data_IF_188300780216
#
_entry.id   IF_188300780216
#
_cell.length_a   1.000
_cell.length_b   1.000
_cell.length_c   1.000
_cell.angle_alpha   90.00
_cell.angle_beta   90.00
_cell.angle_gamma   90.00
#
_symmetry.space_group_name_H-M   'P 1'
#
loop_
_entity.id
_entity.type
_entity.pdbx_description
1 polymer ?
#
# COMPACT_ATOMS: atom_id res chain seq x y z
N UNK A 1 -9.17 2.11 30.63
CA UNK A 1 -8.96 0.99 30.45
C UNK A 1 -9.83 0.16 29.90
N UNK A 2 -10.02 0.75 28.74
CA UNK A 2 -11.74 0.18 28.11
C UNK A 2 -11.63 0.15 26.77
N UNK A 3 -10.52 0.31 25.80
CA UNK A 3 -9.94 0.03 24.55
C UNK A 3 -10.09 -1.02 23.82
N UNK A 4 -10.31 -2.19 24.48
CA UNK A 4 -9.62 -3.19 24.03
C UNK A 4 -11.14 -4.02 23.36
N UNK A 5 -12.23 -3.83 23.61
CA UNK A 5 -13.43 -4.59 22.89
C UNK A 5 -14.26 -3.41 22.57
N UNK A 6 -13.66 -1.94 22.20
CA UNK A 6 -14.11 -0.55 21.53
C UNK A 6 -13.53 -0.95 19.82
N UNK A 7 -15.08 -0.64 19.22
CA UNK A 7 -14.57 -0.36 17.84
C UNK A 7 -13.17 0.34 17.30
N UNK A 8 -12.39 -0.02 16.62
CA UNK A 8 -11.47 0.58 15.81
C UNK A 8 -11.72 2.23 15.40
N UNK A 9 -11.57 3.00 15.77
CA UNK A 9 -11.92 4.53 15.73
C UNK A 9 -11.27 4.38 13.91
N UNK A 10 -12.13 4.56 13.29
CA UNK A 10 -11.92 4.85 11.50
C UNK A 10 -12.31 6.16 11.84
N UNK A 11 -11.10 6.89 10.76
CA UNK A 11 -11.11 7.82 10.57
C UNK A 11 -12.05 7.68 9.04
N UNK A 12 -13.14 9.18 9.01
CA UNK A 12 -14.25 8.79 7.99
C UNK A 12 -13.66 10.36 7.01
N UNK A 13 -12.42 10.82 6.53
CA UNK A 13 -12.69 11.87 6.05
C UNK A 13 -11.78 11.62 4.60
N UNK A 14 -12.10 12.59 3.36
CA UNK A 14 -11.14 12.51 2.01
C UNK A 14 -9.95 13.45 2.69
N UNK A 15 -9.04 12.98 2.61
CA UNK A 15 -7.12 13.59 2.54
C UNK A 15 -6.95 14.10 1.45
N UNK A 16 -6.59 15.39 0.89
CA UNK A 16 -6.23 15.71 0.23
C UNK A 16 -4.69 15.36 -0.80
N UNK A 17 -4.22 14.86 -1.78
CA UNK A 17 -2.98 14.32 -1.72
C UNK A 17 -1.70 15.47 -1.85
N UNK A 18 -0.96 15.56 -1.32
CA UNK A 18 0.24 15.96 -1.27
C UNK A 18 0.86 16.15 -2.46
N UNK A 19 1.68 17.52 -3.02
CA UNK A 19 2.03 17.26 -4.42
C UNK A 19 3.60 16.67 -4.17
N UNK A 20 4.51 16.21 -5.25
CA UNK A 20 5.46 15.04 -5.32
C UNK A 20 6.58 16.27 -5.23
N UNK A 21 7.95 16.06 -4.43
CA UNK A 21 8.91 16.85 -4.87
C UNK A 21 10.22 15.77 -4.16
N UNK A 22 11.41 16.30 -5.17
CA UNK A 22 12.51 15.07 -4.92
C UNK A 22 13.59 15.45 -4.48
N UNK A 23 14.63 14.69 -3.88
CA UNK A 23 15.65 15.15 -3.55
C UNK A 23 16.39 15.34 -5.13
N UNK A 24 17.33 16.86 -4.89
CA UNK A 24 17.75 16.81 -6.57
C UNK A 24 19.25 16.45 -6.27
N UNK A 25 19.80 17.16 -4.44
CA UNK A 25 21.34 16.66 -4.36
C UNK A 25 20.91 15.76 -2.77
N UNK A 26 22.08 15.01 -2.76
CA UNK A 26 22.50 14.02 -1.73
C UNK A 26 22.49 14.80 -0.61
N UNK A 27 21.83 14.60 0.23
CA UNK A 27 21.87 14.86 1.69
C UNK A 27 20.95 16.08 2.28
N UNK A 28 20.53 16.99 0.97
CA UNK A 28 19.72 18.27 1.38
C UNK A 28 18.53 18.33 -0.14
N UNK A 29 17.21 18.52 0.28
CA UNK A 29 16.50 19.57 -0.68
C UNK A 29 15.96 20.74 -0.70
N UNK A 30 15.83 20.99 -1.97
CA UNK A 30 15.61 22.29 -1.73
C UNK A 30 14.64 22.64 -1.03
N UNK A 31 13.81 22.23 -1.05
CA UNK A 31 12.47 22.81 0.10
C UNK A 31 12.05 21.32 1.18
N UNK A 32 12.28 21.85 2.13
CA UNK A 32 12.73 20.49 2.72
C UNK A 32 11.48 20.24 3.27
N UNK A 33 10.16 21.33 3.64
CA UNK A 33 8.92 21.09 4.12
C UNK A 33 8.26 20.30 3.22
N UNK A 34 8.37 21.24 1.92
CA UNK A 34 7.53 20.25 0.76
C UNK A 34 8.28 18.54 0.58
N UNK A 35 9.19 18.11 1.17
CA UNK A 35 9.82 17.13 0.92
C UNK A 35 9.04 15.95 1.45
N UNK A 36 9.18 16.90 3.02
CA UNK A 36 7.99 15.64 4.02
C UNK A 36 7.01 15.48 3.61
N UNK A 37 6.19 16.13 3.00
CA UNK A 37 5.09 16.32 2.85
C UNK A 37 4.90 15.47 1.81
N UNK A 38 5.30 14.82 0.33
CA UNK A 38 5.31 14.66 -0.58
C UNK A 38 6.26 12.72 0.57
N UNK A 39 7.14 13.09 1.12
CA UNK A 39 7.24 11.18 1.98
C UNK A 39 6.24 10.99 2.97
N UNK A 40 5.43 11.92 3.55
CA UNK A 40 3.91 11.46 3.63
C UNK A 40 3.01 10.85 3.42
N UNK A 41 3.18 11.42 2.25
CA UNK A 41 2.00 10.95 0.72
C UNK A 41 2.30 9.70 0.01
N UNK A 42 3.85 9.10 0.12
CA UNK A 42 4.27 8.23 0.13
C UNK A 42 4.17 6.81 1.15
N UNK A 43 4.70 7.62 2.09
CA UNK A 43 4.02 6.28 3.14
C UNK A 43 2.67 6.26 4.07
N UNK A 44 1.44 7.37 2.95
CA UNK A 44 -0.16 6.55 2.95
C UNK A 44 0.09 5.49 1.85
N UNK A 45 0.37 6.08 0.45
CA UNK A 45 -0.10 4.94 -0.25
C UNK A 45 0.95 3.52 0.15
N UNK A 46 2.00 3.49 0.70
CA UNK A 46 2.65 2.18 0.97
C UNK A 46 1.47 1.76 2.06
N UNK A 47 0.83 2.46 3.06
CA UNK A 47 0.04 1.62 3.79
C UNK A 47 -1.19 0.99 3.39
N UNK A 48 -1.54 1.96 2.18
CA UNK A 48 -3.12 1.27 1.59
C UNK A 48 -2.25 0.02 0.71
N UNK A 49 -0.81 -0.25 0.26
CA UNK A 49 -0.52 -1.09 -0.33
C UNK A 49 -0.72 -2.31 0.14
N UNK A 50 -0.26 -2.27 1.54
CA UNK A 50 0.02 -3.05 2.54
C UNK A 50 -1.57 -3.60 2.82
N UNK A 51 -2.14 -2.70 3.42
CA UNK A 51 -3.69 -3.21 3.45
C UNK A 51 -4.43 -4.03 2.92
N UNK A 52 -4.19 -3.54 1.27
CA UNK A 52 -4.87 -3.99 -0.02
C UNK A 52 -4.58 -5.56 -0.02
N UNK A 53 -3.37 -5.57 0.31
CA UNK A 53 -2.55 -7.14 0.12
C UNK A 53 -3.36 -8.02 1.30
N UNK A 54 -2.86 -7.09 2.38
CA UNK A 54 -3.81 -8.04 3.44
C UNK A 54 -5.53 -8.53 3.51
N UNK A 55 -5.86 -7.72 2.52
CA UNK A 55 -7.58 -8.12 2.75
C UNK A 55 -7.89 -8.85 1.14
N UNK A 56 -6.73 -8.82 0.22
CA UNK A 56 -6.85 -9.99 -0.56
C UNK A 56 -6.48 -11.38 0.00
N UNK A 57 -5.74 -11.55 0.65
CA UNK A 57 -4.87 -12.56 1.50
C UNK A 57 -6.06 -13.07 2.36
N UNK A 58 -6.52 -12.13 3.02
CA UNK A 58 -8.28 -12.50 3.93
C UNK A 58 -9.42 -13.74 2.90
N UNK A 59 -9.45 -12.40 1.47
CA UNK A 59 -9.99 -13.52 0.86
C UNK A 59 -9.94 -14.95 0.38
N UNK A 60 -8.42 -14.68 0.14
CA UNK A 60 -8.31 -15.97 -0.60
C UNK A 60 -8.59 -17.57 0.58
N UNK A 61 -7.94 -17.50 1.59
CA UNK A 61 -7.96 -17.73 3.36
C UNK A 61 -9.47 -17.97 3.60
N UNK A 62 -10.24 -17.23 3.46
CA UNK A 62 -11.56 -17.53 3.31
C UNK A 62 -12.45 -18.27 2.36
N UNK A 63 -12.01 -17.98 1.12
CA UNK A 63 -12.21 -18.85 -0.38
C UNK A 63 -12.29 -20.45 0.38
N UNK A 64 -10.66 -20.47 0.93
CA UNK A 64 -9.63 -22.18 1.07
C UNK A 64 -10.95 -22.70 2.03
N UNK A 65 -11.24 -21.97 3.00
CA UNK A 65 -11.90 -22.37 4.36
C UNK A 65 -13.37 -22.85 4.09
N UNK A 66 -13.55 -22.23 2.85
CA UNK A 66 -15.43 -22.50 2.56
C UNK A 66 -15.39 -23.89 1.47
N UNK A 67 -14.62 -23.53 0.44
CA UNK A 67 -14.58 -24.54 -0.45
C UNK A 67 -13.40 -25.71 -0.28
N UNK A 68 -12.62 -26.22 1.13
CA UNK A 68 -12.29 -27.32 1.64
C UNK A 68 -11.15 -28.16 0.70
N UNK A 69 -12.10 -29.09 -0.13
CA UNK A 69 -11.19 -30.15 -1.07
C UNK A 69 -11.29 -28.84 -2.38
N UNK A 70 -12.36 -28.64 -3.06
CA UNK A 70 -12.38 -28.14 -4.18
C UNK A 70 -11.84 -26.50 -4.96
N UNK A 71 -11.07 -26.03 -3.78
CA UNK A 71 -10.73 -24.87 -3.41
C UNK A 71 -9.31 -24.35 -4.54
N UNK A 72 -8.74 -25.17 -5.62
CA UNK A 72 -7.74 -25.01 -6.40
C UNK A 72 -8.94 -24.41 -8.00
N UNK A 73 -10.23 -25.36 -8.37
CA UNK A 73 -11.01 -24.80 -9.10
C UNK A 73 -11.74 -23.54 -8.91
N UNK A 74 -12.84 -23.45 -7.18
CA UNK A 74 -13.55 -22.53 -7.31
C UNK A 74 -12.87 -21.07 -6.59
N UNK A 75 -11.41 -21.47 -5.78
CA UNK A 75 -11.03 -20.31 -5.49
C UNK A 75 -9.92 -19.92 -6.75
N UNK A 76 -9.71 -20.31 -7.48
CA UNK A 76 -8.71 -19.36 -8.62
C UNK A 76 -8.58 -17.97 -8.74
N UNK A 77 -9.61 -17.25 -9.09
CA UNK A 77 -9.70 -15.78 -9.28
C UNK A 77 -8.95 -15.25 -8.20
N UNK A 78 -9.79 -15.86 -7.06
CA UNK A 78 -8.76 -14.66 -5.11
C UNK A 78 -7.31 -14.81 -5.26
N UNK A 79 -6.97 -16.31 -5.56
CA UNK A 79 -5.52 -16.47 -5.56
C UNK A 79 -4.60 -15.72 -6.61
N UNK A 80 -5.20 -15.64 -7.87
CA UNK A 80 -5.00 -15.00 -8.99
C UNK A 80 -5.01 -13.60 -8.46
N UNK A 81 -5.75 -12.40 -8.06
CA UNK A 81 -5.84 -11.44 -7.57
C UNK A 81 -5.13 -11.07 -6.56
N UNK A 82 -4.59 -11.86 -6.05
CA UNK A 82 -3.47 -12.19 -4.60
C UNK A 82 -2.31 -11.83 -5.62
N UNK A 83 -2.11 -13.11 -6.54
CA UNK A 83 -0.37 -13.09 -7.19
C UNK A 83 -0.51 -11.73 -8.36
N UNK A 84 -1.35 -11.51 -8.65
CA UNK A 84 -0.76 -10.08 -9.58
C UNK A 84 -0.89 -8.64 -9.13
N UNK A 85 -0.69 -8.87 -7.68
CA UNK A 85 -0.36 -7.93 -6.76
C UNK A 85 0.95 -8.11 -6.14
N UNK A 86 0.63 -9.20 -5.11
CA UNK A 86 2.46 -9.38 -4.87
C UNK A 86 3.29 -9.38 -5.94
N UNK A 87 3.26 -9.96 -6.94
CA UNK A 87 4.46 -9.97 -8.54
C UNK A 87 4.75 -8.69 -9.14
N UNK A 88 3.80 -7.99 -8.91
CA UNK A 88 3.77 -6.11 -8.60
C UNK A 88 4.82 -5.40 -8.03
N UNK A 89 5.81 -4.45 -8.59
CA UNK A 89 6.78 -3.73 -7.45
C UNK A 89 6.32 -3.33 -6.39
N UNK A 90 6.89 -2.94 -5.62
CA UNK A 90 6.12 -2.52 -4.46
C UNK A 90 4.96 -2.83 -4.23
N UNK A 91 4.35 -4.22 -4.16
CA UNK A 91 3.16 -4.66 -3.95
C UNK A 91 1.51 -3.48 -4.75
N UNK A 92 2.16 -3.26 -6.06
CA UNK A 92 1.49 -2.24 -6.68
C UNK A 92 1.43 -1.20 -5.94
N UNK A 93 2.06 -0.27 -4.82
CA UNK A 93 2.01 0.76 -5.10
C UNK A 93 2.15 1.97 -5.46
N UNK A 94 1.13 2.90 -5.59
CA UNK A 94 1.18 4.07 -6.71
C UNK A 94 2.73 5.03 -6.21
N UNK A 95 3.54 5.30 -7.15
CA UNK A 95 4.58 5.74 -7.59
C UNK A 95 4.49 7.13 -8.47
N UNK A 96 4.74 8.17 -8.20
CA UNK A 96 5.24 9.35 -8.71
C UNK A 96 5.74 9.03 -9.61
N UNK A 97 6.14 9.77 -10.83
CA UNK A 97 7.29 9.37 -11.94
C UNK A 97 8.13 10.49 -11.30
N UNK A 98 9.50 9.48 -11.27
CA UNK A 98 10.62 10.33 -10.80
C UNK A 98 10.97 11.14 -11.62
N UNK A 99 12.16 12.28 -11.41
CA UNK A 99 12.85 12.58 -12.10
C UNK A 99 14.26 12.03 -12.21
N UNK A 100 14.60 11.76 -11.23
CA UNK A 100 16.21 11.00 -11.18
C UNK A 100 15.55 8.78 -10.17
N UNK A 101 15.58 8.64 -10.89
CA UNK A 101 14.56 6.99 -10.52
C UNK A 101 16.11 6.52 -9.80
N UNK A 102 17.27 6.48 -10.31
CA UNK A 102 18.50 5.63 -9.56
C UNK A 102 18.67 6.26 -8.44
N UNK A 103 18.05 7.27 -7.86
CA UNK A 103 18.48 8.09 -6.43
C UNK A 103 17.04 8.21 -5.33
N UNK A 104 15.88 8.04 -6.18
CA UNK A 104 14.94 8.05 -5.48
C UNK A 104 14.08 7.08 -4.97
N UNK A 105 14.45 6.21 -5.99
CA UNK A 105 13.62 4.36 -6.29
C UNK A 105 13.97 3.41 -5.58
N UNK A 106 13.87 2.82 -4.48
CA UNK A 106 14.74 1.88 -3.41
C UNK A 106 14.72 2.65 -2.53
N UNK A 107 14.05 3.50 -1.49
CA UNK A 107 13.84 3.81 -0.07
C UNK A 107 12.05 2.78 0.25
#
# INVERSE_FOLDING_TARGET
MTDMYDEPKKYEGNLSPYPHNEITEPGRAKDPVAYLLATEQRARERQVAYETVKLLRQRVIHCYRKEGVNHYENCRQEAQDLFDIITKKDLGQLHPKWEKPEMNDGW
#
